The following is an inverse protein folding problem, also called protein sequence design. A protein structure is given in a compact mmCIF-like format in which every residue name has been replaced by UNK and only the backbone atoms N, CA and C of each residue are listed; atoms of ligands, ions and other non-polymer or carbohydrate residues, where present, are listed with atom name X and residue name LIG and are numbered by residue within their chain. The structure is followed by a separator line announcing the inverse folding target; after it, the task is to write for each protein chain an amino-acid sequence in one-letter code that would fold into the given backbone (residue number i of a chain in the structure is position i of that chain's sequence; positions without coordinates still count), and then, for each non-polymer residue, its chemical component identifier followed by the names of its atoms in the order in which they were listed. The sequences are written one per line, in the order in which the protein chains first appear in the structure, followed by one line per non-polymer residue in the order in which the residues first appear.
data_IF_074591191634
#
_entry.id   IF_074591191634
#
_cell.length_a   1.000
_cell.length_b   1.000
_cell.length_c   1.000
_cell.angle_alpha   90.00
_cell.angle_beta   90.00
_cell.angle_gamma   90.00
#
_symmetry.space_group_name_H-M   'P 1'
#
loop_
_entity.id
_entity.type
_entity.pdbx_description
1 polymer ?
#
# COMPACT_ATOMS: atom_id res chain seq x y z
N UNK A 1 -8.77 23.97 14.40
CA UNK A 1 -8.69 23.45 14.03
C UNK A 1 -9.82 21.94 14.22
N UNK A 2 -10.59 21.42 13.38
CA UNK A 2 -11.41 20.40 14.22
C UNK A 2 -10.90 19.13 13.88
N UNK A 3 -10.46 18.14 14.62
CA UNK A 3 -10.13 16.87 14.57
C UNK A 3 -11.39 16.52 13.65
N UNK A 4 -11.03 16.19 12.39
CA UNK A 4 -11.96 15.48 11.78
C UNK A 4 -12.05 13.74 11.50
N UNK A 5 -12.75 13.42 12.43
CA UNK A 5 -12.65 12.53 13.53
C UNK A 5 -13.48 11.09 12.53
N UNK A 6 -13.67 11.36 11.28
CA UNK A 6 -14.39 10.66 10.54
C UNK A 6 -13.60 9.04 10.60
N UNK A 7 -14.89 7.96 10.68
CA UNK A 7 -14.90 6.49 10.71
C UNK A 7 -14.05 6.44 9.99
N UNK A 8 -13.20 5.22 10.83
CA UNK A 8 -11.87 5.18 10.19
C UNK A 8 -11.90 3.81 8.44
N UNK A 9 -11.88 4.17 7.72
CA UNK A 9 -11.83 3.53 6.48
C UNK A 9 -10.75 2.50 6.55
N UNK A 10 -9.93 1.77 7.28
CA UNK A 10 -9.42 0.59 7.49
C UNK A 10 -9.28 0.56 8.92
N UNK A 11 -9.55 -0.92 9.31
CA UNK A 11 -9.91 -0.80 11.00
C UNK A 11 -8.87 -2.52 10.57
N UNK A 12 -8.12 -2.74 11.73
CA UNK A 12 -7.32 -4.01 11.68
C UNK A 12 -7.36 -4.49 13.21
N UNK A 13 -7.78 -5.83 13.81
CA UNK A 13 -7.88 -5.77 15.08
C UNK A 13 -7.19 -7.43 15.01
N UNK A 14 -6.21 -7.33 16.31
CA UNK A 14 -5.26 -8.32 16.13
C UNK A 14 -5.12 -8.96 15.07
N UNK A 15 -4.79 -8.28 13.62
CA UNK A 15 -4.75 -9.17 12.59
C UNK A 15 -3.42 -9.60 12.58
N UNK A 16 -3.38 -11.07 12.17
CA UNK A 16 -2.00 -12.05 12.01
C UNK A 16 -1.84 -12.94 10.97
N UNK A 17 -0.63 -13.56 10.31
CA UNK A 17 -1.03 -14.55 9.18
C UNK A 17 0.50 -15.09 9.55
N UNK A 18 0.29 -16.69 9.77
CA UNK A 18 0.97 -17.59 9.80
C UNK A 18 0.98 -18.57 8.51
N UNK A 19 2.27 -19.15 7.45
CA UNK A 19 2.55 -19.88 6.98
C UNK A 19 2.95 -21.19 7.11
N UNK A 20 1.99 -22.01 7.83
CA UNK A 20 2.51 -23.56 8.38
C UNK A 20 3.50 -22.83 10.13
N UNK A 21 4.26 -23.40 10.24
CA UNK A 21 5.16 -22.29 11.69
C UNK A 21 5.91 -20.96 11.36
N UNK A 22 5.51 -20.49 10.55
CA UNK A 22 6.44 -19.57 10.00
C UNK A 22 5.19 -18.47 10.45
N UNK A 23 5.40 -17.12 11.12
CA UNK A 23 4.44 -16.04 11.52
C UNK A 23 5.15 -15.42 10.61
N UNK A 24 4.26 -15.02 9.82
CA UNK A 24 4.52 -13.79 8.54
C UNK A 24 4.23 -12.46 8.99
N UNK A 25 3.10 -12.30 10.00
CA UNK A 25 2.70 -10.99 10.61
C UNK A 25 2.09 -11.44 11.81
N UNK A 26 2.59 -11.08 12.53
CA UNK A 26 2.37 -10.86 14.25
C UNK A 26 0.82 -10.54 14.24
N UNK A 27 0.22 -10.35 15.36
CA UNK A 27 -1.15 -10.42 15.50
C UNK A 27 -0.71 -8.28 16.01
N UNK A 28 -1.56 -7.53 15.18
CA UNK A 28 -1.24 -6.02 15.31
C UNK A 28 -2.93 -5.06 15.49
N UNK A 29 -3.10 -4.06 15.66
CA UNK A 29 -4.08 -3.08 15.65
C UNK A 29 -3.41 -2.23 14.93
N UNK A 30 -4.64 -1.73 13.75
CA UNK A 30 -4.28 -0.50 12.77
C UNK A 30 -5.58 0.18 12.08
N UNK A 31 -5.57 1.56 12.39
CA UNK A 31 -6.72 2.26 12.13
C UNK A 31 -5.76 3.34 11.03
N UNK A 32 -7.37 3.30 10.11
CA UNK A 32 -6.28 4.59 9.19
C UNK A 32 -7.71 5.25 9.25
N UNK A 33 -7.50 6.47 9.21
CA UNK A 33 -8.62 7.68 8.73
C UNK A 33 -8.62 8.20 7.46
N UNK A 34 -10.06 8.59 7.42
CA UNK A 34 -10.32 9.01 5.78
C UNK A 34 -9.65 10.86 5.46
N UNK A 35 -9.19 10.58 4.65
CA UNK A 35 -7.76 11.60 4.32
C UNK A 35 -6.63 11.75 4.86
N UNK A 36 -6.77 10.59 5.11
CA UNK A 36 -5.27 10.26 5.71
C UNK A 36 -4.08 9.77 4.71
N UNK A 37 -2.70 10.13 5.14
CA UNK A 37 -1.45 9.39 4.09
C UNK A 37 -1.00 8.14 4.77
N UNK A 38 -1.67 7.33 5.04
CA UNK A 38 -0.77 6.36 5.95
C UNK A 38 0.18 5.41 5.24
N UNK A 39 1.79 5.47 5.96
CA UNK A 39 2.84 4.21 5.51
C UNK A 39 3.04 3.55 6.43
N UNK A 40 3.44 2.38 5.62
CA UNK A 40 3.90 1.17 5.89
C UNK A 40 4.93 0.79 5.93
N UNK A 41 6.48 1.02 6.31
CA UNK A 41 7.46 0.97 5.95
C UNK A 41 8.52 -0.44 6.99
N UNK A 42 10.02 -0.75 6.40
CA UNK A 42 10.45 -1.79 6.51
C UNK A 42 11.29 -2.35 5.70
N UNK A 43 11.97 -3.43 6.26
CA UNK A 43 12.84 -3.98 5.03
C UNK A 43 12.14 -4.96 4.65
N UNK A 44 12.58 -5.74 3.21
CA UNK A 44 12.36 -6.81 2.66
C UNK A 44 11.92 -7.87 3.48
N UNK A 45 10.67 -8.69 3.18
CA UNK A 45 10.56 -9.71 4.40
C UNK A 45 9.55 -9.59 5.58
N UNK A 46 9.64 -8.24 5.83
CA UNK A 46 8.93 -7.59 6.81
C UNK A 46 7.49 -7.88 7.22
N UNK A 47 6.81 -8.38 6.06
CA UNK A 47 5.35 -8.34 6.28
C UNK A 47 4.52 -7.59 5.26
N UNK A 48 5.34 -6.19 5.30
CA UNK A 48 4.07 -5.12 4.09
C UNK A 48 3.16 -5.41 3.62
N UNK A 49 3.84 -6.52 2.38
CA UNK A 49 2.88 -6.94 1.13
C UNK A 49 1.62 -7.83 2.00
N UNK A 50 2.19 -9.03 2.86
CA UNK A 50 1.53 -9.73 3.34
C UNK A 50 0.25 -9.01 3.85
N UNK A 51 0.74 -7.43 4.70
CA UNK A 51 -0.59 -6.96 5.28
C UNK A 51 -1.46 -5.98 4.60
N UNK A 52 -0.64 -5.79 3.85
CA UNK A 52 -1.54 -5.29 2.67
C UNK A 52 -2.89 -6.61 1.44
N UNK A 53 -2.29 -7.54 1.62
CA UNK A 53 -3.30 -8.78 0.96
C UNK A 53 -4.10 -9.31 2.15
N UNK A 54 -3.82 -9.13 3.28
CA UNK A 54 -5.11 -9.45 3.73
C UNK A 54 -5.92 -8.47 4.47
N UNK A 55 -5.63 -7.40 4.31
CA UNK A 55 -6.41 -5.63 4.31
C UNK A 55 -7.69 -6.18 2.58
N UNK A 56 -6.97 -6.78 1.25
CA UNK A 56 -7.60 -6.32 0.24
C UNK A 56 -8.33 -7.80 0.05
N UNK A 57 -8.01 -8.52 1.17
CA UNK A 57 -8.78 -10.03 0.94
C UNK A 57 -8.53 -11.17 0.00
N UNK A 58 -7.21 -10.69 -0.60
CA UNK A 58 -6.34 -11.30 -1.40
C UNK A 58 -5.72 -12.52 -0.66
N UNK A 59 -5.54 -12.32 1.13
CA UNK A 59 -5.20 -13.68 2.06
C UNK A 59 -6.05 -13.86 3.04
N UNK A 60 -6.38 -14.70 4.01
CA UNK A 60 -7.27 -14.91 4.76
C UNK A 60 -6.31 -15.04 6.04
N UNK A 61 -6.91 -14.26 6.96
CA UNK A 61 -5.86 -13.63 8.61
C UNK A 61 -6.07 -15.61 8.75
N UNK A 62 -5.21 -15.68 9.93
CA UNK A 62 -4.53 -16.51 10.59
C UNK A 62 -5.56 -15.98 12.19
N UNK A 63 -5.11 -14.91 12.51
CA UNK A 63 -5.71 -14.52 13.69
C UNK A 63 -6.29 -13.20 13.11
N UNK A 64 -7.25 -13.15 14.12
CA UNK A 64 -8.30 -11.54 14.18
C UNK A 64 -8.86 -11.37 13.25
N UNK A 65 -9.18 -9.45 12.56
CA UNK A 65 -9.49 -9.33 10.93
C UNK A 65 -9.84 -7.95 10.55
N UNK A 66 -9.89 -7.90 9.69
CA UNK A 66 -10.24 -6.36 9.25
C UNK A 66 -11.84 -6.01 9.09
N UNK A 67 -11.65 -4.99 8.82
CA UNK A 67 -12.63 -3.98 8.37
C UNK A 67 -12.11 -2.82 7.09
N UNK A 68 -12.65 -2.83 6.04
CA UNK A 68 -11.92 -1.98 4.72
C UNK A 68 -13.12 -1.19 4.36
N UNK A 69 -13.47 0.11 4.58
CA UNK A 69 -14.66 0.99 3.92
C UNK A 69 -15.63 0.30 4.72
N UNK A 70 -15.70 -0.06 6.03
CA UNK A 70 -16.71 -0.55 7.30
C UNK A 70 -17.08 -2.11 6.60
N UNK A 71 -16.51 -2.64 5.43
CA UNK A 71 -16.94 -3.97 4.73
C UNK A 71 -16.03 -5.18 5.89
N UNK A 72 -16.32 -5.91 6.45
CA UNK A 72 -16.17 -7.24 6.69
C UNK A 72 -15.05 -7.82 5.82
N UNK A 73 -13.57 -8.18 5.31
CA UNK A 73 -12.79 -8.44 4.67
C UNK A 73 -12.75 -10.06 4.35
N UNK A 74 -13.08 -10.38 5.89
CA UNK A 74 -13.29 -12.16 5.53
C UNK A 74 -14.63 -12.70 4.99
N UNK A 75 -15.69 -11.84 5.25
CA UNK A 75 -17.15 -11.97 4.70
C UNK A 75 -17.60 -11.72 3.50
N UNK A 76 -16.76 -10.65 3.03
CA UNK A 76 -17.07 -10.42 1.47
C UNK A 76 -15.59 -9.41 1.04
N UNK A 77 -14.85 -10.07 0.61
CA UNK A 77 -13.48 -9.75 0.05
C UNK A 77 -13.64 -8.99 -1.23
N UNK A 78 -14.57 -9.74 -1.72
CA UNK A 78 -15.10 -9.09 -3.63
C UNK A 78 -15.44 -7.63 -3.46
N UNK A 79 -16.60 -7.26 -2.93
CA UNK A 79 -17.32 -6.02 -2.38
C UNK A 79 -15.67 -4.78 -1.71
N UNK A 80 -14.73 -5.51 -0.98
CA UNK A 80 -13.55 -4.43 -0.84
C UNK A 80 -12.91 -4.18 -1.99
N UNK A 81 -12.34 -5.56 -2.30
CA UNK A 81 -11.66 -5.32 -3.92
C UNK A 81 -12.25 -4.46 -5.07
N UNK A 82 -13.65 -4.24 -5.09
CA UNK A 82 -14.41 -3.41 -5.95
C UNK A 82 -14.36 -2.02 -6.28
N UNK A 83 -14.64 -1.97 -4.25
CA UNK A 83 -14.29 -0.39 -3.84
C UNK A 83 -13.20 0.16 -3.94
N UNK A 84 -11.83 -0.40 -3.36
CA UNK A 84 -10.52 0.32 -3.34
C UNK A 84 -9.85 -0.13 -4.77
N UNK A 85 -8.92 0.94 -4.73
CA UNK A 85 -7.52 0.97 -6.02
C UNK A 85 -6.31 -0.23 -5.57
N UNK A 86 -5.74 -1.08 -6.07
CA UNK A 86 -4.51 -1.85 -5.97
C UNK A 86 -3.63 -1.65 -6.40
N UNK A 87 -2.35 -1.54 -6.26
CA UNK A 87 -1.35 -1.70 -6.67
C UNK A 87 -0.46 -2.40 -6.19
N UNK A 88 -0.14 -3.91 -6.73
CA UNK A 88 0.77 -5.10 -6.01
C UNK A 88 2.24 -4.76 -5.83
N UNK A 89 2.85 -5.35 -5.27
CA UNK A 89 4.70 -5.05 -5.45
C UNK A 89 5.06 -5.77 -6.49
N UNK A 90 4.58 -6.93 -7.13
CA UNK A 90 5.22 -8.09 -8.23
C UNK A 90 4.12 -8.61 -9.03
N UNK A 91 2.54 -8.21 -8.63
CA UNK A 91 1.88 -8.71 -10.00
C UNK A 91 2.19 -7.78 -11.14
N UNK A 92 1.49 -8.23 -12.51
CA UNK A 92 1.49 -7.27 -13.55
C UNK A 92 0.20 -7.54 -14.33
N UNK A 93 -0.14 -6.93 -14.98
CA UNK A 93 -1.28 -7.20 -15.97
C UNK A 93 -1.36 -8.49 -17.02
N UNK A 94 -2.51 -9.07 -17.02
CA UNK A 94 -2.21 -10.19 -17.67
C UNK A 94 -1.81 -9.86 -18.75
N UNK A 95 -0.84 -11.24 -19.70
CA UNK A 95 0.50 -10.75 -20.53
C UNK A 95 -0.22 -11.15 -21.63
N UNK A 96 -1.60 -11.64 -22.10
CA UNK A 96 -2.15 -11.83 -23.31
C UNK A 96 -3.28 -10.87 -23.44
N UNK A 97 -3.07 -9.51 -22.49
CA UNK A 97 -4.37 -8.21 -22.88
C UNK A 97 -2.87 -6.97 -23.18
N UNK A 98 -3.98 -6.47 -24.21
CA UNK A 98 -2.99 -4.90 -24.72
C UNK A 98 -3.00 -4.25 -23.38
N UNK A 99 -2.51 -2.82 -23.04
CA UNK A 99 -2.59 -1.96 -22.22
C UNK A 99 -4.12 -1.86 -22.18
N UNK A 100 -5.16 -1.15 -23.44
CA UNK A 100 -6.37 -0.84 -23.44
C UNK A 100 -7.17 -1.59 -22.86
N UNK A 101 -6.86 -2.92 -23.33
CA UNK A 101 -8.05 -4.22 -23.04
C UNK A 101 -7.65 -4.60 -21.91
N UNK A 102 -6.42 -4.61 -21.00
CA UNK A 102 -7.00 -4.54 -19.19
C UNK A 102 -7.30 -3.18 -18.31
N UNK A 103 -7.05 -2.37 -19.16
CA UNK A 103 -7.62 -0.62 -18.74
C UNK A 103 -9.45 -0.83 -18.44
N UNK A 104 -9.59 -1.73 -19.29
CA UNK A 104 -11.65 -1.94 -20.04
C UNK A 104 -12.16 -2.81 -19.46
N UNK A 105 -11.20 -3.76 -19.28
CA UNK A 105 -11.09 -4.92 -18.14
C UNK A 105 -11.56 -4.74 -16.96
N UNK A 106 -10.71 -3.35 -16.14
CA UNK A 106 -10.71 -2.86 -14.84
C UNK A 106 -12.02 -2.04 -14.78
N UNK A 107 -12.30 -0.98 -15.60
CA UNK A 107 -13.58 -0.42 -15.98
C UNK A 107 -14.80 -1.36 -15.84
N UNK A 108 -15.15 -2.44 -16.56
CA UNK A 108 -16.22 -2.68 -16.93
C UNK A 108 -16.40 -3.21 -14.98
N UNK A 109 -15.20 -4.18 -15.17
CA UNK A 109 -15.78 -5.11 -13.32
C UNK A 109 -16.26 -3.65 -12.44
N UNK A 110 -16.01 -2.45 -12.86
CA UNK A 110 -16.62 -1.62 -11.65
C UNK A 110 -17.94 -0.91 -12.31
N UNK A 111 -18.18 -1.21 -13.65
CA UNK A 111 -19.37 -0.91 -14.50
C UNK A 111 -19.19 0.68 -14.50
N UNK A 112 -17.87 1.27 -14.81
CA UNK A 112 -17.75 2.62 -15.22
C UNK A 112 -18.40 3.07 -16.68
N UNK A 113 -18.64 3.64 -16.62
CA UNK A 113 -19.19 4.71 -18.34
C UNK A 113 -18.08 5.42 -18.67
N UNK A 114 -18.24 5.83 -19.98
CA UNK A 114 -16.96 6.18 -20.87
C UNK A 114 -15.90 5.96 -20.14
N UNK A 115 -15.87 4.31 -20.96
CA UNK A 115 -14.59 3.36 -20.90
C UNK A 115 -13.45 3.98 -21.90
N UNK A 116 -13.74 4.32 -23.21
CA UNK A 116 -12.59 4.82 -23.68
C UNK A 116 -11.98 5.96 -23.40
N UNK A 117 -12.86 6.77 -22.93
CA UNK A 117 -12.54 8.45 -22.60
C UNK A 117 -11.55 8.00 -21.18
N UNK A 118 -11.85 7.25 -20.68
CA UNK A 118 -10.91 7.26 -19.14
C UNK A 118 -9.48 6.28 -19.61
N UNK A 119 -9.88 5.12 -19.96
CA UNK A 119 -8.74 4.44 -20.91
C UNK A 119 -7.71 5.45 -21.05
N UNK A 120 -8.27 6.20 -22.60
CA UNK A 120 -7.41 7.27 -23.26
C UNK A 120 -6.51 8.35 -21.86
N UNK A 121 -7.41 8.90 -21.39
CA UNK A 121 -7.27 9.90 -20.51
C UNK A 121 -5.75 9.14 -19.64
N UNK A 122 -6.03 8.33 -18.91
CA UNK A 122 -5.49 7.45 -17.75
C UNK A 122 -3.70 6.47 -18.66
N UNK A 123 -3.91 6.68 -20.05
CA UNK A 123 -2.58 5.73 -20.79
C UNK A 123 -2.05 7.45 -21.32
N UNK A 124 -2.54 8.75 -21.44
CA UNK A 124 -1.81 9.54 -22.11
C UNK A 124 -1.38 10.67 -20.77
N UNK A 125 -1.66 10.22 -19.54
CA UNK A 125 -1.68 10.77 -18.53
C UNK A 125 -0.20 9.89 -17.63
N UNK A 126 -0.13 9.15 -18.49
CA UNK A 126 1.27 7.91 -17.60
C UNK A 126 2.38 8.40 -19.07
N UNK A 127 1.57 8.66 -20.17
CA UNK A 127 2.75 8.87 -21.38
C UNK A 127 3.21 7.34 -22.08
N UNK A 128 1.95 6.69 -22.28
CA UNK A 128 1.91 5.18 -22.22
C UNK A 128 1.08 5.18 -23.40
N UNK A 129 0.03 6.49 -24.35
CA UNK A 129 -1.02 5.85 -25.53
C UNK A 129 -0.34 5.38 -26.37
N UNK A 130 0.84 5.78 -26.92
CA UNK A 130 1.84 4.91 -27.56
C UNK A 130 1.76 3.51 -28.13
N UNK A 131 1.92 2.68 -26.69
CA UNK A 131 1.74 1.32 -26.33
C UNK A 131 0.21 1.20 -25.80
N UNK A 132 -1.21 1.84 -26.14
CA UNK A 132 -2.16 1.56 -26.41
C UNK A 132 -2.80 0.25 -26.67
N UNK A 133 -2.00 -0.27 -27.66
CA UNK A 133 -2.47 -1.40 -28.35
C UNK A 133 -1.19 -2.34 -28.23
N UNK A 134 -0.24 -2.28 -27.38
CA UNK A 134 0.96 -3.19 -27.33
C UNK A 134 0.41 -4.39 -26.39
N UNK A 135 0.66 -5.33 -26.58
CA UNK A 135 0.30 -6.60 -25.14
C UNK A 135 0.96 -6.29 -24.09
N UNK A 136 0.32 -6.86 -22.96
CA UNK A 136 1.43 -6.37 -21.50
C UNK A 136 2.60 -7.26 -21.46
N UNK A 137 2.78 -8.38 -21.79
CA UNK A 137 3.90 -8.95 -22.29
C UNK A 137 5.26 -8.77 -22.56
N UNK A 138 4.93 -7.92 -23.80
CA UNK A 138 5.77 -6.91 -24.56
C UNK A 138 6.10 -5.52 -23.50
N UNK A 139 5.02 -4.69 -22.57
CA UNK A 139 5.91 -3.47 -22.26
C UNK A 139 6.94 -4.15 -21.37
N UNK A 140 7.78 -2.73 -21.41
CA UNK A 140 9.15 -2.24 -20.42
C UNK A 140 8.41 -2.83 -18.66
N UNK A 141 8.80 -3.03 -17.88
CA UNK A 141 8.39 -3.49 -16.51
C UNK A 141 7.84 -2.06 -16.00
N UNK A 142 8.50 -0.56 -16.30
CA UNK A 142 7.82 0.54 -16.02
C UNK A 142 7.06 1.02 -16.70
N UNK A 143 6.59 0.50 -18.16
CA UNK A 143 5.28 0.38 -18.47
C UNK A 143 4.16 -0.17 -18.25
N UNK A 144 4.49 -1.75 -17.66
CA UNK A 144 3.53 -2.03 -16.61
C UNK A 144 3.11 -1.78 -15.52
N UNK A 145 4.12 -1.00 -15.05
CA UNK A 145 4.05 -0.28 -13.91
C UNK A 145 2.77 0.35 -13.78
N UNK A 146 3.14 1.77 -14.98
CA UNK A 146 2.51 2.47 -15.31
C UNK A 146 0.53 2.07 -15.62
N UNK A 147 0.41 1.20 -16.22
CA UNK A 147 -0.58 0.31 -16.43
C UNK A 147 -1.21 0.12 -14.90
N UNK A 148 -0.51 -0.65 -14.51
CA UNK A 148 -0.85 -0.92 -13.10
C UNK A 148 -1.31 -0.18 -12.18
N UNK A 149 -0.60 1.08 -12.57
CA UNK A 149 -1.22 2.72 -11.62
C UNK A 149 -2.62 3.13 -12.62
N UNK A 150 -2.26 2.95 -13.47
CA UNK A 150 -3.56 3.69 -14.38
C UNK A 150 -4.94 2.49 -14.12
N UNK A 151 -5.25 1.27 -13.51
CA UNK A 151 -6.01 0.31 -13.46
C UNK A 151 -6.47 0.99 -11.75
N UNK A 152 -5.72 1.26 -11.20
CA UNK A 152 -5.86 1.43 -9.70
C UNK A 152 -6.81 3.09 -9.45
N UNK A 153 -6.21 3.82 -10.49
CA UNK A 153 -6.52 5.38 -10.37
C UNK A 153 -8.19 5.15 -10.83
N UNK A 154 -8.40 4.51 -12.27
CA UNK A 154 -9.49 4.47 -13.19
C UNK A 154 -10.82 4.79 -12.97
N UNK A 155 -11.33 4.35 -11.75
CA UNK A 155 -12.49 4.30 -10.94
C UNK A 155 -12.65 5.11 -9.93
N UNK A 156 -11.37 6.10 -9.43
CA UNK A 156 -10.96 6.98 -8.61
C UNK A 156 -11.50 6.78 -7.24
N UNK A 157 -11.24 5.71 -6.69
CA UNK A 157 -11.28 4.71 -5.12
C UNK A 157 -11.08 6.16 -4.27
N UNK A 158 -11.81 5.72 -3.36
CA UNK A 158 -11.58 6.71 -1.82
C UNK A 158 -10.40 6.06 -1.39
N UNK A 159 -10.35 5.13 -1.11
CA UNK A 159 -9.05 4.56 -0.79
C UNK A 159 -8.02 3.66 -1.60
N UNK A 160 -6.55 3.76 -1.64
CA UNK A 160 -5.86 2.63 -2.39
C UNK A 160 -4.71 2.05 -1.45
N UNK A 161 -4.59 1.40 -2.07
CA UNK A 161 -3.49 0.14 -1.48
C UNK A 161 -2.37 -0.18 -2.28
N UNK A 162 -1.14 0.40 -2.07
CA UNK A 162 0.00 0.62 -2.56
C UNK A 162 1.32 0.14 -2.40
N UNK A 163 1.86 -1.12 -2.85
CA UNK A 163 2.68 -1.69 -2.45
C UNK A 163 3.60 -1.70 -3.42
N UNK A 164 4.65 -0.92 -3.12
CA UNK A 164 6.50 -0.14 -3.70
C UNK A 164 5.81 0.60 -5.22
N UNK A 165 5.27 1.75 -4.98
CA UNK A 165 4.78 2.11 -6.25
C UNK A 165 5.08 2.60 -6.90
N UNK A 166 6.60 2.89 -6.88
CA UNK A 166 7.62 3.81 -7.23
C UNK A 166 8.54 3.08 -7.70
N UNK A 167 8.45 1.82 -8.00
CA UNK A 167 9.65 0.91 -8.23
C UNK A 167 9.28 0.57 -9.71
N UNK A 168 10.65 0.46 -10.75
CA UNK A 168 10.66 0.39 -11.91
C UNK A 168 10.05 1.78 -12.39
N UNK A 169 9.37 2.80 -12.22
CA UNK A 169 9.37 4.28 -12.81
C UNK A 169 10.54 4.91 -13.08
N UNK A 170 10.80 5.53 -13.98
CA UNK A 170 11.56 6.74 -14.00
C UNK A 170 11.36 7.94 -13.29
N UNK A 171 12.57 8.53 -12.95
CA UNK A 171 12.29 9.85 -11.99
C UNK A 171 11.58 10.74 -12.27
N UNK A 172 10.89 11.13 -13.48
CA UNK A 172 10.05 12.26 -13.75
C UNK A 172 8.72 11.53 -13.46
N UNK A 173 8.15 10.33 -13.80
CA UNK A 173 6.96 9.58 -13.22
C UNK A 173 6.86 9.62 -11.84
N UNK A 174 8.19 9.06 -11.41
CA UNK A 174 7.97 9.08 -10.06
C UNK A 174 7.18 10.37 -9.14
N UNK A 175 7.70 11.14 -9.54
CA UNK A 175 7.64 12.48 -8.93
C UNK A 175 5.85 12.96 -9.76
N UNK A 176 5.68 12.69 -10.70
CA UNK A 176 4.21 12.99 -11.11
C UNK A 176 2.94 12.04 -9.97
N UNK A 177 3.44 10.97 -10.02
CA UNK A 177 3.16 9.76 -9.28
C UNK A 177 2.72 10.18 -7.68
N UNK A 178 4.02 10.78 -7.29
CA UNK A 178 3.99 11.62 -6.14
C UNK A 178 2.83 12.92 -6.04
N UNK A 179 3.15 13.66 -6.57
CA UNK A 179 2.07 14.71 -7.01
C UNK A 179 -0.13 14.05 -7.30
N UNK A 180 0.24 13.07 -8.10
CA UNK A 180 -0.90 12.49 -7.74
C UNK A 180 -1.57 11.82 -6.55
N UNK A 181 -1.15 11.27 -6.05
CA UNK A 181 -1.09 10.48 -4.51
C UNK A 181 -1.15 11.82 -3.36
N UNK A 182 -0.65 12.88 -3.55
CA UNK A 182 -0.90 14.19 -2.60
C UNK A 182 -2.26 14.63 -3.21
N UNK A 183 -2.35 14.42 -4.15
CA UNK A 183 -3.97 15.54 -4.86
C UNK A 183 -5.07 14.54 -4.59
N UNK A 184 -4.83 13.43 -4.45
CA UNK A 184 -6.27 12.09 -4.13
C UNK A 184 -5.95 12.48 -2.56
N UNK A 185 -5.53 12.86 -2.01
CA UNK A 185 -5.48 12.59 -0.54
C UNK A 185 -5.67 14.62 -0.01
N UNK A 186 -5.20 15.30 -0.55
CA UNK A 186 -5.93 16.39 -0.77
C UNK A 186 -7.45 16.79 -1.16
N UNK A 187 -8.14 16.16 -2.59
CA UNK A 187 -9.23 15.63 -2.58
C UNK A 187 -10.31 14.75 -1.61
N UNK A 188 -9.77 13.86 -0.51
CA UNK A 188 -10.43 13.68 0.25
C UNK A 188 -10.31 12.12 0.39
N UNK A 189 -9.13 11.81 -0.34
CA UNK A 189 -8.91 10.51 -0.32
C UNK A 189 -7.84 10.00 0.29
N UNK A 190 -7.79 8.28 0.73
CA UNK A 190 -6.77 8.01 1.94
C UNK A 190 -5.74 6.72 0.81
N UNK A 191 -4.61 6.88 1.27
CA UNK A 191 -3.85 6.05 1.10
C UNK A 191 -3.28 5.76 1.92
N UNK A 192 -3.05 4.03 1.60
CA UNK A 192 -2.07 3.06 2.42
C UNK A 192 -0.88 2.71 1.78
N UNK A 193 0.07 3.14 1.92
CA UNK A 193 1.32 2.91 1.22
C UNK A 193 1.62 2.22 1.82
N UNK A 194 2.32 0.62 1.10
CA UNK A 194 3.63 0.23 1.62
C UNK A 194 4.94 0.49 1.18
N UNK A 195 6.28 0.88 1.57
CA UNK A 195 7.43 0.85 1.06
C UNK A 195 8.79 0.67 1.46
N UNK A 196 10.07 0.38 1.32
CA UNK A 196 10.86 0.43 1.95
C UNK A 196 11.64 1.52 1.78
N UNK A 197 11.46 2.38 1.38
CA UNK A 197 12.15 4.18 0.69
C UNK A 197 11.31 4.48 1.64
N UNK A 198 12.23 4.91 3.29
CA UNK A 198 11.93 5.81 3.83
C UNK A 198 11.75 7.34 3.51
N UNK A 199 12.78 7.52 2.71
CA UNK A 199 12.32 9.69 2.34
C UNK A 199 10.91 9.66 1.62
N UNK A 200 10.89 8.48 0.96
CA UNK A 200 9.50 8.25 0.60
C UNK A 200 8.25 8.36 1.32
N UNK A 201 8.60 7.89 2.34
CA UNK A 201 7.52 7.63 3.63
C UNK A 201 7.44 8.95 4.15
N UNK A 202 8.57 9.37 4.56
CA UNK A 202 9.02 10.86 5.50
C UNK A 202 7.77 12.19 4.90
N UNK A 203 8.29 12.30 3.75
CA UNK A 203 7.56 13.13 2.36
C UNK A 203 6.02 13.27 2.30
N UNK A 204 5.69 11.96 2.26
CA UNK A 204 4.46 11.82 1.63
C UNK A 204 2.93 11.30 3.15
N UNK A 205 3.80 10.65 4.06
CA UNK A 205 2.77 10.52 4.52
C UNK A 205 2.60 11.05 5.97
N UNK A 206 1.33 11.33 6.68
CA UNK A 206 1.14 12.11 7.64
C UNK A 206 1.47 11.17 9.29
N UNK A 207 1.08 10.24 8.91
CA UNK A 207 1.23 8.65 9.89
C UNK A 207 2.05 7.63 9.41
N UNK A 208 2.60 6.81 9.93
CA UNK A 208 3.22 5.57 9.42
C UNK A 208 3.68 4.55 10.66
N UNK A 209 3.53 3.25 10.22
CA UNK A 209 3.97 2.07 10.84
C UNK A 209 4.98 1.34 10.30
N UNK A 210 6.19 1.38 11.47
CA UNK A 210 7.71 0.53 11.15
C UNK A 210 7.23 -0.79 11.72
N UNK A 211 7.69 -1.64 10.39
CA UNK A 211 7.09 -3.35 10.71
C UNK A 211 8.67 -3.75 10.25
N UNK A 212 8.73 -4.86 11.41
CA UNK A 212 9.97 -5.74 10.88
C UNK A 212 9.65 -6.84 11.67
N UNK A 213 10.39 -7.77 10.58
CA UNK A 213 10.16 -9.52 11.40
C UNK A 213 8.90 -9.58 11.66
N UNK A 214 7.36 -9.30 10.86
CA UNK A 214 6.43 -9.10 11.31
C UNK A 214 5.79 -8.40 12.46
N UNK A 215 6.53 -7.66 12.94
CA UNK A 215 6.10 -6.77 14.01
C UNK A 215 5.97 -5.27 14.00
N UNK A 216 5.06 -4.92 14.47
CA UNK A 216 4.94 -3.21 14.20
C UNK A 216 6.12 -2.97 15.57
N UNK A 217 6.79 -2.25 15.31
CA UNK A 217 7.93 -1.93 16.26
C UNK A 217 7.02 -0.42 16.69
N UNK A 218 6.60 0.30 15.71
CA UNK A 218 6.15 1.42 16.31
C UNK A 218 4.79 1.87 15.49
N UNK A 219 4.36 2.75 15.95
CA UNK A 219 2.89 3.55 14.80
C UNK A 219 2.72 4.90 15.35
N UNK A 220 2.59 5.68 14.44
CA UNK A 220 2.43 7.31 14.94
C UNK A 220 2.25 8.39 14.15
N UNK A 221 1.92 9.61 14.05
CA UNK A 221 2.56 10.78 13.13
C UNK A 221 3.85 10.81 13.20
N UNK A 222 4.47 11.15 12.02
CA UNK A 222 5.90 10.70 11.54
C UNK A 222 6.78 11.88 12.63
N UNK A 223 6.41 12.96 12.86
CA UNK A 223 6.84 13.85 13.69
C UNK A 223 6.90 13.70 15.22
N UNK A 224 6.02 12.53 15.66
CA UNK A 224 5.78 11.65 16.91
C UNK A 224 6.49 10.65 17.28
N UNK A 225 7.22 10.13 16.22
CA UNK A 225 8.13 8.98 15.58
C UNK A 225 9.65 9.60 16.10
N UNK A 226 10.21 10.66 15.90
CA UNK A 226 11.55 11.41 16.35
C UNK A 226 11.53 11.91 17.28
N UNK A 227 12.85 11.91 18.37
CA UNK A 227 13.05 12.52 19.19
C UNK A 227 13.46 13.91 19.35
N UNK A 228 14.39 14.03 17.81
CA UNK A 228 14.41 15.44 17.49
C UNK A 228 14.30 15.63 16.30
N UNK A 229 13.83 17.25 15.61
CA UNK A 229 13.34 17.50 14.40
C UNK A 229 14.45 17.03 13.36
N UNK A 230 16.10 16.60 13.82
CA UNK A 230 16.63 16.66 12.71
C UNK A 230 16.88 15.01 12.57
N UNK A 231 16.24 13.97 13.22
CA UNK A 231 15.73 12.83 13.06
C UNK A 231 15.23 12.48 11.80
N UNK A 232 15.77 11.38 10.80
CA UNK A 232 15.54 11.10 9.97
C UNK A 232 14.41 10.05 9.87
N UNK A 233 13.58 9.07 9.21
CA UNK A 233 12.67 8.23 9.28
C UNK A 233 13.69 7.13 9.23
N UNK A 234 14.76 7.24 9.11
CA UNK A 234 15.46 6.07 8.64
C UNK A 234 16.37 6.22 10.23
N UNK A 235 16.98 7.10 10.62
CA UNK A 235 17.23 7.25 11.89
C UNK A 235 16.45 7.07 13.05
N UNK A 236 14.89 6.86 12.84
CA UNK A 236 14.06 6.36 13.84
C UNK A 236 14.10 4.49 13.20
N UNK A 237 14.38 4.00 12.21
CA UNK A 237 14.61 2.86 11.75
C UNK A 237 15.44 2.09 12.46
N UNK A 238 16.64 2.36 12.18
CA UNK A 238 17.46 2.17 12.87
C UNK A 238 17.56 1.69 14.73
N UNK A 239 16.87 2.70 14.98
CA UNK A 239 17.17 3.07 16.40
C UNK A 239 16.21 1.65 16.46
N UNK A 240 14.93 1.70 16.33
CA UNK A 240 13.50 0.51 16.85
C UNK A 240 14.27 -1.07 16.51
N UNK A 241 14.77 -0.86 15.09
CA UNK A 241 15.51 -2.35 14.79
C UNK A 241 16.58 -2.83 15.75
N UNK A 242 17.99 -1.70 15.85
CA UNK A 242 18.76 -1.77 17.01
C UNK A 242 18.23 -2.46 18.47
N UNK A 243 17.41 -1.65 18.78
CA UNK A 243 16.49 -1.95 20.31
C UNK A 243 15.82 -3.27 20.17
N UNK A 244 14.80 -3.23 19.08
CA UNK A 244 14.72 -5.01 18.87
C UNK A 244 15.56 -5.88 18.48
N UNK A 245 16.74 -6.04 18.30
CA UNK A 245 17.59 -6.85 18.39
C UNK A 245 18.48 -7.04 19.77
N UNK A 246 18.98 -6.35 20.06
CA UNK A 246 18.89 -6.38 21.05
C UNK A 246 18.07 -7.16 22.60
N UNK A 247 16.90 -6.32 22.91
CA UNK A 247 15.55 -6.94 23.10
C UNK A 247 15.98 -8.93 22.51
N UNK A 248 15.74 -8.93 21.80
CA UNK A 248 15.90 -10.60 21.27
C UNK A 248 17.19 -11.43 21.98
N UNK A 249 18.12 -10.77 21.74
CA UNK A 249 19.54 -11.27 22.14
C UNK A 249 19.68 -11.48 24.14
N UNK A 250 18.83 -10.85 24.72
CA UNK A 250 18.37 -10.80 25.51
C UNK A 250 17.83 -11.34 26.22
N UNK A 251 16.88 -12.01 25.31
CA UNK A 251 15.90 -13.22 25.71
C UNK A 251 16.39 -14.88 25.35
N UNK A 252 16.84 -14.96 24.50
CA UNK A 252 17.64 -16.01 24.66
C UNK A 252 18.86 -16.00 24.94
N UNK A 253 19.70 -15.36 25.23
CA UNK A 253 20.78 -15.56 26.25
C UNK A 253 20.20 -16.02 27.42
N UNK A 254 18.67 -15.86 27.99
CA UNK A 254 18.05 -16.58 29.49
C UNK A 254 18.04 -17.80 29.46
N UNK A 255 17.68 -18.24 28.86
CA UNK A 255 17.27 -19.65 28.23
C UNK A 255 18.22 -21.08 28.44
N UNK A 256 19.57 -20.20 28.30
CA UNK A 256 21.08 -21.20 27.98
C UNK A 256 21.72 -21.15 29.13
N UNK A 257 20.88 -20.77 30.31
CA UNK A 257 21.59 -20.82 31.80
C UNK A 257 20.33 -21.45 32.61
#
# INVERSE_FOLDING_TARGET
MMSNDGEPLVVAKDLGKAFGDFVALHPLNVKVASGEFFGVFGPNGAGKSTFIKLLTGQLRPSMGGAKVLGINVRADPRMVKANVGIVPESESPPSFLTAAEYLEFVARLRSLEDIGEKVDYWLDWFGINDKKHTLCKDLSKGQRQKVMLAGAFIHKPKLLFLDEPFVNLDPIYQRKCRELLIETVNDGGTIFLCTHILEVAERLCTRVAVIDRGHVLASGKVDDLKINKDETLEDVFIRLVGTSIEEIEAQDGNEEE
#
